data_IF_139495053157
#
_entry.id   IF_139495053157
#
_cell.length_a   1.000
_cell.length_b   1.000
_cell.length_c   1.000
_cell.angle_alpha   90.00
_cell.angle_beta   90.00
_cell.angle_gamma   90.00
#
_symmetry.space_group_name_H-M   'P 1'
#
loop_
_entity.id
_entity.type
_entity.pdbx_description
1 polymer ?
#
# COMPACT_ATOMS: atom_id res chain seq x y z
N UNK A 1 23.47 47.81 38.51
CA UNK A 1 23.28 46.36 37.45
C UNK A 1 22.68 44.79 38.05
N UNK A 2 22.01 44.38 38.63
CA UNK A 2 22.07 43.03 38.49
C UNK A 2 22.53 42.14 37.89
N UNK A 3 23.04 40.82 37.86
CA UNK A 3 23.98 40.08 36.67
C UNK A 3 22.13 39.64 36.40
N UNK A 4 22.24 39.44 35.51
CA UNK A 4 20.92 38.93 34.30
C UNK A 4 21.31 37.30 34.62
N UNK A 5 19.90 36.93 35.43
CA UNK A 5 19.72 35.29 35.58
C UNK A 5 19.76 34.82 33.89
N UNK A 6 21.38 33.83 34.14
CA UNK A 6 21.39 32.71 32.55
C UNK A 6 19.96 32.46 32.62
N UNK A 7 19.56 32.30 31.27
CA UNK A 7 18.43 31.50 30.70
C UNK A 7 18.56 29.85 31.05
N UNK A 8 17.75 29.48 31.58
CA UNK A 8 18.54 27.70 32.01
C UNK A 8 18.54 27.22 31.29
N UNK A 9 19.75 26.17 30.60
CA UNK A 9 20.39 25.73 30.13
C UNK A 9 18.88 24.88 29.49
N UNK A 10 18.49 24.54 28.20
CA UNK A 10 17.50 23.94 28.00
C UNK A 10 18.52 21.69 28.38
N UNK A 11 17.39 21.48 28.92
CA UNK A 11 17.24 19.97 29.52
C UNK A 11 16.59 18.59 28.75
N UNK A 12 16.79 17.99 28.76
CA UNK A 12 16.08 16.64 28.23
C UNK A 12 14.83 16.21 29.03
N UNK A 13 14.09 15.68 28.41
CA UNK A 13 12.50 15.48 29.46
C UNK A 13 13.21 14.30 30.61
N UNK A 14 14.32 13.28 30.46
CA UNK A 14 14.78 12.64 31.09
C UNK A 14 15.79 13.13 32.33
N UNK A 15 15.56 14.21 32.60
CA UNK A 15 16.80 15.36 32.88
C UNK A 15 16.57 14.96 34.14
N UNK A 16 17.89 14.18 35.38
CA UNK A 16 17.73 14.09 36.61
C UNK A 16 17.53 12.56 36.75
N UNK A 17 17.56 11.21 35.70
CA UNK A 17 17.70 10.23 35.49
C UNK A 17 18.96 9.17 35.05
N UNK A 18 19.27 8.81 35.27
CA UNK A 18 20.01 7.96 34.96
C UNK A 18 20.19 6.53 35.70
N UNK A 19 19.92 5.38 34.37
CA UNK A 19 20.23 3.85 35.31
C UNK A 19 19.96 3.39 33.95
N UNK A 20 19.09 1.62 34.49
CA UNK A 20 18.83 0.89 33.68
C UNK A 20 17.67 0.65 33.73
N UNK A 21 15.97 0.31 33.31
CA UNK A 21 14.94 -0.30 33.35
C UNK A 21 14.33 -0.86 32.34
N UNK A 22 14.11 -2.21 33.04
CA UNK A 22 13.54 -3.37 32.07
C UNK A 22 11.95 -3.00 32.01
N UNK A 23 11.48 -3.35 30.66
CA UNK A 23 10.33 -3.32 30.61
C UNK A 23 9.77 -4.43 30.62
N UNK A 24 8.27 -4.73 31.04
CA UNK A 24 7.71 -5.75 30.84
C UNK A 24 6.01 -5.61 31.42
N UNK A 25 5.26 -5.62 30.17
CA UNK A 25 3.80 -5.06 30.52
C UNK A 25 2.72 -6.11 29.34
N UNK A 26 2.14 -6.43 29.79
CA UNK A 26 1.20 -7.73 29.55
C UNK A 26 0.44 -6.93 28.08
N UNK A 27 -0.21 -5.62 28.84
CA UNK A 27 -0.66 -5.25 27.75
C UNK A 27 -0.75 -3.71 27.44
N UNK A 28 -0.91 -2.95 26.33
CA UNK A 28 -0.74 -2.17 25.82
C UNK A 28 -1.70 -1.41 24.77
N UNK A 29 -2.93 -1.13 25.64
CA UNK A 29 -4.03 -0.17 24.11
C UNK A 29 -3.44 1.39 23.87
N UNK A 30 -3.40 1.08 22.23
CA UNK A 30 -3.00 2.55 21.66
C UNK A 30 -4.26 2.66 20.62
N UNK A 31 -4.79 3.73 20.64
CA UNK A 31 -5.31 3.96 18.98
C UNK A 31 -6.74 3.27 19.81
N UNK A 32 -7.77 3.24 18.36
CA UNK A 32 -9.49 2.51 18.04
C UNK A 32 -8.32 1.08 18.15
N UNK A 33 -9.03 0.19 19.23
CA UNK A 33 -8.97 -1.19 19.50
C UNK A 33 -7.72 -2.04 18.70
N UNK A 34 -6.55 -1.42 18.80
CA UNK A 34 -5.09 -1.69 18.54
C UNK A 34 -4.22 -1.57 19.87
N UNK A 35 -3.77 -3.11 20.03
CA UNK A 35 -3.22 -3.62 21.06
C UNK A 35 -1.56 -4.11 21.12
N UNK A 36 -1.14 -3.71 21.98
CA UNK A 36 0.44 -4.60 21.80
C UNK A 36 0.63 -5.37 22.89
N UNK A 37 1.01 -6.42 23.26
CA UNK A 37 0.69 -7.45 24.47
C UNK A 37 2.10 -8.16 24.29
N UNK A 38 2.93 -8.35 25.34
CA UNK A 38 3.83 -9.20 25.84
C UNK A 38 4.92 -8.39 25.61
N UNK A 39 4.88 -7.28 26.07
CA UNK A 39 5.85 -5.98 25.67
C UNK A 39 7.33 -6.25 26.70
N UNK A 40 8.01 -6.02 25.90
CA UNK A 40 9.85 -6.48 26.60
C UNK A 40 11.00 -5.72 26.34
N UNK A 41 11.80 -5.16 27.23
CA UNK A 41 12.66 -4.39 26.85
C UNK A 41 13.45 -3.65 27.47
N UNK A 42 14.92 -3.35 27.15
CA UNK A 42 15.52 -2.73 28.36
C UNK A 42 15.72 -1.19 27.84
N UNK A 43 15.20 -0.35 28.99
CA UNK A 43 15.25 1.29 28.85
C UNK A 43 16.85 1.69 29.21
N UNK A 44 17.65 2.35 28.62
CA UNK A 44 19.16 2.82 29.25
C UNK A 44 18.83 4.22 28.95
N UNK A 45 18.85 5.13 30.46
CA UNK A 45 18.83 6.19 30.65
C UNK A 45 20.10 6.67 30.83
N UNK A 46 20.80 8.07 30.31
CA UNK A 46 22.10 8.53 30.33
C UNK A 46 22.11 10.27 30.47
N UNK A 47 22.66 10.99 30.64
CA UNK A 47 22.18 12.08 30.82
C UNK A 47 21.45 13.25 29.61
N UNK A 48 22.37 12.76 28.53
CA UNK A 48 22.21 12.52 27.17
C UNK A 48 20.90 11.91 25.78
N UNK A 49 21.49 10.64 26.33
CA UNK A 49 20.48 10.14 25.77
C UNK A 49 19.67 8.66 26.24
N UNK A 50 18.32 8.67 25.23
CA UNK A 50 17.59 7.98 26.11
C UNK A 50 17.71 6.55 24.97
N UNK A 51 17.83 5.40 25.41
CA UNK A 51 17.58 4.26 24.32
C UNK A 51 16.88 3.19 24.58
N UNK A 52 16.17 2.16 24.09
CA UNK A 52 15.02 1.34 23.70
C UNK A 52 16.18 -0.02 22.91
N UNK A 53 16.52 -1.16 24.05
CA UNK A 53 17.65 -2.42 23.54
C UNK A 53 16.46 -3.48 23.69
N UNK A 54 16.64 -4.13 22.26
CA UNK A 54 15.83 -5.36 22.05
C UNK A 54 14.35 -5.08 22.66
N UNK A 55 13.39 -4.03 21.98
CA UNK A 55 12.29 -3.80 22.09
C UNK A 55 11.34 -4.95 21.80
N UNK A 56 10.31 -5.39 22.37
CA UNK A 56 9.82 -6.48 22.05
C UNK A 56 7.98 -6.86 22.04
N UNK A 57 7.27 -6.69 21.07
CA UNK A 57 6.22 -7.00 21.37
C UNK A 57 5.41 -7.48 20.43
N UNK A 58 4.23 -8.29 21.04
CA UNK A 58 3.00 -8.88 19.86
C UNK A 58 1.70 -8.10 19.41
N UNK A 59 1.49 -7.93 18.09
CA UNK A 59 0.49 -7.13 18.32
C UNK A 59 -1.12 -8.14 18.37
N UNK A 60 -1.79 -7.58 18.47
CA UNK A 60 -2.90 -8.06 18.80
C UNK A 60 -3.33 -8.52 17.84
N UNK A 61 -3.82 -10.00 17.60
CA UNK A 61 -4.30 -11.08 16.63
C UNK A 61 -2.98 -11.85 15.83
N UNK A 62 -2.05 -10.85 15.41
CA UNK A 62 -0.92 -11.68 14.98
C UNK A 62 0.06 -10.38 14.71
N UNK A 63 1.62 -10.93 14.66
CA UNK A 63 2.88 -9.79 14.38
C UNK A 63 3.88 -9.80 15.07
N UNK A 64 4.84 -9.96 15.82
CA UNK A 64 6.00 -9.86 16.25
C UNK A 64 6.51 -8.45 15.71
N UNK A 65 6.77 -7.38 17.02
CA UNK A 65 7.44 -5.74 16.86
C UNK A 65 8.39 -6.68 17.39
N UNK A 66 9.80 -5.84 16.63
CA UNK A 66 10.70 -6.18 17.34
C UNK A 66 11.65 -4.10 17.16
N UNK A 67 12.37 -3.55 17.63
CA UNK A 67 12.11 -2.20 17.63
C UNK A 67 13.70 -2.23 19.02
N UNK A 68 14.49 -1.73 17.74
CA UNK A 68 15.60 -0.62 18.51
C UNK A 68 15.70 0.73 18.18
N UNK A 69 15.68 1.87 19.65
CA UNK A 69 15.97 3.19 19.37
C UNK A 69 16.48 3.96 20.35
N UNK A 70 17.60 4.76 19.65
CA UNK A 70 17.74 5.94 20.07
C UNK A 70 16.96 7.26 20.42
N UNK A 71 17.27 7.97 21.37
CA UNK A 71 16.83 9.27 21.01
C UNK A 71 18.03 10.25 22.00
N UNK A 72 18.57 11.05 21.26
CA UNK A 72 19.66 11.80 21.87
C UNK A 72 19.67 13.27 21.91
N UNK A 73 20.18 14.13 22.96
CA UNK A 73 19.99 15.54 23.18
C UNK A 73 21.01 16.13 22.84
N UNK A 74 20.95 17.24 22.42
CA UNK A 74 22.33 18.19 22.65
C UNK A 74 21.44 19.55 22.48
N UNK A 75 21.79 20.06 23.79
CA UNK A 75 20.93 21.13 24.11
C UNK A 75 22.08 22.76 23.51
N UNK A 76 22.71 22.29 22.35
CA UNK A 76 23.43 23.64 21.67
C UNK A 76 22.69 23.56 20.05
N UNK A 77 21.92 22.22 20.24
CA UNK A 77 21.56 22.38 18.36
C UNK A 77 20.07 22.99 18.15
N UNK A 78 20.17 23.63 17.00
CA UNK A 78 18.21 24.49 17.02
C UNK A 78 17.15 23.00 17.33
N UNK A 79 17.61 21.98 16.36
CA UNK A 79 16.72 21.03 16.86
C UNK A 79 17.47 19.47 17.56
N UNK A 80 17.11 19.64 19.45
CA UNK A 80 17.50 19.33 20.13
C UNK A 80 17.79 17.76 20.60
N UNK A 81 16.32 17.20 19.80
CA UNK A 81 16.05 16.00 20.10
C UNK A 81 16.73 15.59 18.54
N UNK A 82 17.54 14.29 18.92
CA UNK A 82 17.84 13.30 17.39
C UNK A 82 17.30 12.00 17.61
N UNK A 83 16.52 11.11 16.33
CA UNK A 83 16.09 10.34 17.07
C UNK A 83 16.62 8.94 15.93
N UNK A 84 17.25 8.07 15.87
CA UNK A 84 17.62 6.86 15.79
C UNK A 84 16.47 5.37 15.71
N UNK A 85 16.22 4.70 14.84
CA UNK A 85 15.48 3.89 15.13
C UNK A 85 15.21 2.52 13.85
N UNK A 86 15.79 0.89 14.26
CA UNK A 86 15.71 0.40 13.84
C UNK A 86 14.08 -0.50 14.14
N UNK A 87 13.43 -1.15 13.16
CA UNK A 87 12.75 -2.20 13.52
C UNK A 87 12.29 -3.27 12.55
N UNK A 88 11.49 -4.24 13.05
CA UNK A 88 11.31 -5.07 12.44
C UNK A 88 9.58 -6.14 12.93
N UNK A 89 8.79 -5.81 11.61
CA UNK A 89 7.55 -5.91 12.16
C UNK A 89 6.72 -7.64 11.07
N UNK A 90 7.31 -8.61 12.00
CA UNK A 90 6.95 -10.03 10.91
C UNK A 90 5.58 -10.77 11.45
N UNK A 91 5.13 -11.40 10.51
CA UNK A 91 3.66 -12.25 10.54
C UNK A 91 2.51 -10.93 10.37
N UNK A 92 2.50 -10.01 10.19
CA UNK A 92 1.38 -8.42 10.56
C UNK A 92 0.30 -9.57 9.51
N UNK A 93 -0.58 -9.89 10.12
CA UNK A 93 -1.94 -9.76 9.09
C UNK A 93 -2.78 -8.44 8.87
N UNK A 94 -2.31 -8.24 7.62
CA UNK A 94 -2.14 -6.45 6.78
C UNK A 94 -4.37 -6.24 6.70
N UNK A 95 -4.74 -7.42 6.60
CA UNK A 95 -6.13 -6.81 6.09
C UNK A 95 -6.86 -6.84 7.35
N UNK A 96 -7.09 -7.69 7.91
CA UNK A 96 -6.95 -7.36 9.87
C UNK A 96 -6.61 -5.96 10.40
N UNK A 97 -5.66 -5.55 10.11
CA UNK A 97 -4.74 -4.14 10.72
C UNK A 97 -5.63 -3.22 10.03
N UNK A 98 -5.16 -3.14 8.32
CA UNK A 98 -6.16 -2.02 7.43
C UNK A 98 -7.33 -1.58 8.12
N UNK A 99 -8.06 -2.99 7.55
CA UNK A 99 -9.82 -2.63 8.57
C UNK A 99 -9.59 -2.28 9.84
N UNK A 100 -8.37 -2.54 10.95
CA UNK A 100 -9.03 -1.72 11.74
C UNK A 100 -8.16 0.10 12.33
N UNK A 101 -7.85 0.08 11.21
CA UNK A 101 -7.20 1.70 10.72
C UNK A 101 -8.22 2.68 9.90
N UNK A 102 -8.93 1.53 9.24
CA UNK A 102 -10.35 2.17 8.02
C UNK A 102 -11.67 1.73 8.30
N UNK A 103 -12.07 1.14 9.42
CA UNK A 103 -13.53 0.45 9.63
C UNK A 103 -14.52 1.13 8.40
N UNK A 104 -15.18 -0.43 7.84
CA UNK A 104 -16.24 -0.03 6.88
C UNK A 104 -15.43 -0.32 5.34
N UNK A 105 -14.54 -0.38 5.13
CA UNK A 105 -13.28 -0.17 3.84
C UNK A 105 -13.11 -1.79 3.54
N UNK A 106 -13.19 -1.82 2.54
CA UNK A 106 -12.71 -3.44 2.33
C UNK A 106 -11.19 -3.27 2.01
N UNK A 107 -10.87 -4.12 2.62
CA UNK A 107 -9.06 -3.76 2.77
C UNK A 107 -8.35 -4.07 1.07
N UNK A 108 -7.19 -2.86 0.71
CA UNK A 108 -6.80 -3.24 -0.72
C UNK A 108 -5.61 -4.31 -0.80
N UNK A 109 -5.16 -4.80 0.15
CA UNK A 109 -4.26 -6.02 0.37
C UNK A 109 -4.43 -7.16 1.62
N UNK A 110 -4.91 -8.22 1.37
CA UNK A 110 -4.71 -9.25 2.96
C UNK A 110 -3.74 -9.95 2.76
N UNK A 111 -3.06 -10.71 3.97
CA UNK A 111 -2.00 -11.39 3.60
C UNK A 111 -1.23 -11.53 4.65
N UNK A 112 -0.11 -12.28 5.30
CA UNK A 112 1.31 -12.25 6.36
C UNK A 112 2.13 -11.35 5.55
N UNK A 113 2.82 -10.18 6.64
CA UNK A 113 3.15 -9.03 5.63
C UNK A 113 4.65 -9.28 7.28
N UNK A 114 5.80 -9.27 6.35
CA UNK A 114 6.89 -8.58 7.08
C UNK A 114 7.32 -7.47 6.71
N UNK A 115 7.66 -6.40 7.68
CA UNK A 115 8.30 -4.66 8.11
C UNK A 115 9.06 -4.71 8.50
N UNK A 116 10.54 -4.22 7.96
CA UNK A 116 11.32 -3.63 8.13
C UNK A 116 11.76 -2.52 7.64
N UNK A 117 12.15 -1.44 8.72
CA UNK A 117 12.56 -0.02 8.77
C UNK A 117 13.94 0.43 9.02
N UNK A 118 14.03 1.45 8.65
CA UNK A 118 14.83 2.22 9.53
C UNK A 118 14.25 3.98 9.21
N UNK A 119 14.32 4.62 10.83
CA UNK A 119 14.14 5.91 10.88
C UNK A 119 15.27 7.07 11.64
N UNK A 120 15.15 7.75 11.20
CA UNK A 120 16.14 9.03 11.84
C UNK A 120 15.19 9.96 11.56
N UNK A 121 15.84 11.61 12.42
CA UNK A 121 14.94 12.56 12.44
C UNK A 121 15.11 13.24 13.42
N UNK A 122 15.41 14.59 13.72
CA UNK A 122 15.22 15.81 14.15
C UNK A 122 14.58 16.49 14.81
N UNK A 123 14.16 17.25 15.68
CA UNK A 123 13.37 17.65 16.16
C UNK A 123 13.12 18.65 17.49
N UNK A 124 12.90 19.93 17.27
CA UNK A 124 12.71 21.07 18.70
C UNK A 124 12.00 19.98 19.77
N UNK A 125 11.36 19.27 19.69
CA UNK A 125 10.01 18.48 21.26
C UNK A 125 10.38 17.23 20.14
N UNK A 126 9.78 16.32 21.47
CA UNK A 126 10.21 14.73 21.00
C UNK A 126 8.76 14.68 20.55
N UNK A 127 7.16 15.04 20.43
CA UNK A 127 6.30 14.59 20.17
C UNK A 127 6.64 14.93 18.46
N UNK A 128 7.06 15.98 17.67
CA UNK A 128 7.28 16.24 16.52
C UNK A 128 8.08 15.31 15.57
N UNK A 129 9.16 14.96 16.60
CA UNK A 129 9.88 13.33 15.77
C UNK A 129 9.98 12.31 14.86
N UNK A 130 8.65 12.27 15.13
CA UNK A 130 7.68 11.12 13.79
C UNK A 130 7.00 11.65 12.62
N UNK A 131 6.75 12.61 12.78
CA UNK A 131 5.70 13.38 11.48
C UNK A 131 7.35 13.79 11.30
N UNK A 132 8.82 14.24 11.49
CA UNK A 132 9.65 15.04 10.84
C UNK A 132 10.82 13.60 10.33
N UNK A 133 10.57 12.34 10.89
CA UNK A 133 11.40 11.65 10.59
C UNK A 133 11.71 10.96 9.04
N UNK A 134 12.47 10.81 8.80
CA UNK A 134 13.83 9.94 7.44
C UNK A 134 13.70 8.68 7.62
N UNK A 135 13.94 8.55 6.21
CA UNK A 135 14.15 7.01 5.86
C UNK A 135 13.62 5.99 5.04
N UNK A 136 13.74 4.79 5.44
CA UNK A 136 13.50 3.80 4.58
C UNK A 136 12.57 2.26 5.15
N UNK A 137 11.79 2.09 4.50
CA UNK A 137 10.51 0.80 4.90
C UNK A 137 10.42 0.18 3.41
N UNK A 138 10.57 -1.45 3.78
CA UNK A 138 10.89 -2.73 2.92
C UNK A 138 9.27 -3.11 3.86
N UNK A 139 8.71 -3.27 2.58
CA UNK A 139 7.38 -4.61 2.75
C UNK A 139 7.10 -5.50 2.17
N UNK A 140 7.37 -6.79 2.60
CA UNK A 140 7.32 -8.00 1.90
C UNK A 140 6.30 -8.88 2.24
N UNK A 141 5.50 -9.83 0.98
CA UNK A 141 5.00 -10.82 1.76
C UNK A 141 4.85 -11.92 0.41
N UNK A 142 4.59 -13.09 0.82
CA UNK A 142 4.93 -14.30 0.56
C UNK A 142 3.50 -14.65 -0.01
N UNK A 143 2.31 -14.37 0.01
CA UNK A 143 0.94 -14.98 -0.45
C UNK A 143 -0.03 -13.69 0.25
N UNK A 144 -0.87 -13.39 -0.57
CA UNK A 144 -2.04 -12.99 -0.15
C UNK A 144 -3.06 -12.33 -1.64
N UNK A 145 -3.94 -11.56 -1.17
CA UNK A 145 -5.07 -10.82 -1.70
C UNK A 145 -4.77 -9.82 -2.03
N UNK A 146 -4.62 -9.27 -3.88
CA UNK A 146 -4.39 -7.70 -3.80
C UNK A 146 -5.84 -6.92 -4.31
N UNK A 147 -6.66 -6.12 -4.14
CA UNK A 147 -7.47 -5.48 -4.96
C UNK A 147 -7.21 -3.92 -5.01
N UNK A 148 -6.14 -4.28 -5.48
CA UNK A 148 -5.20 -2.60 -6.06
C UNK A 148 -6.07 -2.02 -7.49
N UNK A 149 -6.14 -3.39 -8.31
CA UNK A 149 -6.61 -2.98 -9.58
C UNK A 149 -8.39 -2.93 -9.64
N UNK A 150 -8.91 -2.91 -8.56
CA UNK A 150 -10.40 -3.11 -8.03
C UNK A 150 -10.98 -1.69 -8.80
N UNK A 151 -11.65 -2.30 -9.79
CA UNK A 151 -13.13 -1.60 -10.52
C UNK A 151 -14.52 -1.95 -10.35
N UNK A 152 -15.17 -0.90 -10.52
CA UNK A 152 -16.37 -0.79 -10.56
C UNK A 152 -17.20 -0.83 -11.77
N UNK A 153 -16.67 -1.04 -12.58
CA UNK A 153 -17.59 -0.60 -13.82
C UNK A 153 -18.26 -2.03 -14.56
N UNK A 154 -18.36 -2.57 -13.74
CA UNK A 154 -19.09 -4.15 -14.54
C UNK A 154 -20.33 -3.75 -14.78
N UNK A 155 -21.08 -2.51 -14.02
CA UNK A 155 -22.51 -2.01 -14.18
C UNK A 155 -22.69 -1.13 -15.29
N UNK A 156 -21.24 -0.73 -15.86
CA UNK A 156 -21.09 0.48 -16.74
C UNK A 156 -21.33 -0.42 -18.15
N UNK A 157 -20.80 -1.57 -18.43
CA UNK A 157 -20.50 -2.58 -19.41
C UNK A 157 -21.77 -3.22 -20.48
N UNK A 158 -21.94 -2.18 -21.35
CA UNK A 158 -23.23 -2.20 -21.93
C UNK A 158 -23.78 -3.81 -21.91
N UNK A 159 -24.74 -4.15 -21.82
CA UNK A 159 -25.03 -6.24 -22.06
C UNK A 159 -24.96 -6.71 -20.76
N UNK A 160 -24.13 -6.40 -19.73
CA UNK A 160 -23.76 -7.39 -18.71
C UNK A 160 -25.10 -7.64 -17.62
N UNK A 161 -25.64 -7.25 -17.26
CA UNK A 161 -26.95 -7.25 -17.02
C UNK A 161 -28.19 -7.70 -17.36
N UNK A 162 -28.10 -7.28 -18.60
CA UNK A 162 -28.93 -8.26 -19.85
C UNK A 162 -28.68 -9.50 -20.27
N UNK A 163 -27.28 -9.87 -20.31
CA UNK A 163 -26.89 -11.11 -21.30
C UNK A 163 -27.35 -12.39 -20.70
N UNK A 164 -27.68 -12.40 -19.25
CA UNK A 164 -28.15 -13.02 -18.65
C UNK A 164 -29.51 -13.96 -18.79
N UNK A 165 -30.36 -12.83 -19.76
CA UNK A 165 -31.95 -12.97 -19.64
C UNK A 165 -31.87 -12.95 -21.52
N UNK A 166 -31.13 -12.24 -22.23
CA UNK A 166 -31.21 -12.24 -23.42
C UNK A 166 -30.89 -13.53 -24.38
N UNK A 167 -29.99 -14.12 -23.86
CA UNK A 167 -29.19 -15.68 -24.88
C UNK A 167 -30.16 -16.54 -24.52
N UNK A 168 -31.10 -16.64 -24.02
CA UNK A 168 -32.18 -17.67 -23.43
C UNK A 168 -33.49 -17.19 -24.09
N UNK A 169 -33.85 -15.93 -24.86
CA UNK A 169 -35.10 -15.39 -26.06
C UNK A 169 -34.29 -15.17 -27.13
N UNK A 170 -33.37 -14.67 -27.44
CA UNK A 170 -32.78 -13.79 -28.92
C UNK A 170 -31.94 -14.76 -29.61
N UNK A 171 -31.28 -15.49 -28.99
CA UNK A 171 -30.41 -16.49 -29.55
C UNK A 171 -31.34 -17.11 -31.32
N UNK A 172 -32.69 -16.98 -31.28
CA UNK A 172 -33.29 -17.63 -32.71
C UNK A 172 -33.38 -16.76 -33.83
N UNK A 173 -33.58 -16.08 -33.57
CA UNK A 173 -34.12 -13.80 -33.86
C UNK A 173 -32.91 -13.41 -34.77
N UNK A 174 -31.84 -13.07 -34.54
CA UNK A 174 -30.63 -12.02 -35.14
C UNK A 174 -29.62 -13.11 -35.55
N UNK A 175 -29.60 -13.96 -36.51
CA UNK A 175 -28.27 -14.59 -36.92
C UNK A 175 -27.28 -13.87 -37.65
N UNK A 176 -26.52 -12.90 -36.96
CA UNK A 176 -26.05 -12.07 -37.15
C UNK A 176 -24.54 -12.33 -36.66
N UNK A 177 -23.24 -12.92 -37.04
CA UNK A 177 -22.28 -13.62 -36.08
C UNK A 177 -21.57 -11.98 -36.02
N UNK A 178 -21.63 -10.83 -35.99
CA UNK A 178 -21.25 -9.33 -35.80
C UNK A 178 -22.07 -9.17 -34.10
N UNK A 179 -23.25 -9.73 -33.51
CA UNK A 179 -23.65 -9.42 -32.24
C UNK A 179 -23.50 -10.48 -31.17
N UNK A 180 -22.88 -11.40 -32.03
CA UNK A 180 -22.34 -12.71 -31.04
C UNK A 180 -20.84 -12.03 -30.92
N UNK A 181 -20.18 -12.07 -31.74
CA UNK A 181 -18.55 -11.86 -31.32
C UNK A 181 -18.68 -10.16 -30.38
N UNK A 182 -19.43 -9.42 -30.38
CA UNK A 182 -19.48 -8.30 -29.93
C UNK A 182 -20.03 -8.34 -28.35
N UNK A 183 -21.28 -9.53 -28.28
CA UNK A 183 -21.88 -10.17 -26.48
C UNK A 183 -20.16 -11.05 -26.34
N UNK A 184 -19.52 -11.75 -27.04
CA UNK A 184 -18.07 -12.14 -26.25
C UNK A 184 -17.13 -11.71 -26.16
N UNK A 185 -16.95 -10.16 -26.95
CA UNK A 185 -16.16 -9.38 -26.03
C UNK A 185 -16.23 -8.83 -24.80
N UNK A 186 -17.61 -8.46 -25.05
CA UNK A 186 -18.09 -7.91 -23.32
C UNK A 186 -18.05 -8.76 -22.78
N UNK A 187 -18.09 -9.98 -22.63
CA UNK A 187 -17.73 -11.37 -21.46
C UNK A 187 -16.93 -11.23 -21.54
N UNK A 188 -15.92 -11.22 -22.62
CA UNK A 188 -14.35 -11.59 -22.21
C UNK A 188 -13.78 -10.16 -20.81
N UNK A 189 -14.52 -8.86 -21.32
CA UNK A 189 -14.19 -7.86 -20.73
C UNK A 189 -14.84 -8.31 -18.93
N UNK A 190 -15.67 -8.68 -18.71
CA UNK A 190 -16.51 -8.70 -17.76
C UNK A 190 -15.64 -10.05 -16.74
N UNK A 191 -15.02 -10.82 -17.24
CA UNK A 191 -14.22 -11.92 -17.21
C UNK A 191 -12.77 -11.12 -16.99
N UNK A 192 -12.15 -10.12 -17.30
CA UNK A 192 -11.25 -9.58 -16.74
C UNK A 192 -11.37 -9.03 -15.82
N UNK A 193 -12.47 -8.06 -15.93
CA UNK A 193 -12.30 -7.25 -14.50
C UNK A 193 -12.71 -8.40 -13.30
N UNK A 194 -13.34 -9.16 -13.07
CA UNK A 194 -13.15 -10.29 -12.19
C UNK A 194 -11.92 -10.74 -11.80
N UNK A 195 -11.21 -11.01 -12.78
CA UNK A 195 -9.81 -11.53 -12.50
C UNK A 195 -8.62 -10.61 -11.80
N UNK A 196 -8.94 -9.20 -12.37
CA UNK A 196 -7.98 -7.73 -11.89
C UNK A 196 -8.75 -7.58 -10.80
N UNK A 197 -9.86 -7.63 -10.58
CA UNK A 197 -10.28 -7.20 -8.83
C UNK A 197 -9.87 -7.93 -7.71
N UNK A 198 -9.33 -8.94 -7.91
CA UNK A 198 -9.14 -9.72 -6.96
C UNK A 198 -7.63 -10.90 -7.09
N UNK A 199 -6.84 -10.46 -7.02
CA UNK A 199 -5.31 -10.97 -7.52
C UNK A 199 -4.88 -11.61 -6.57
N UNK A 200 -5.06 -12.77 -6.17
CA UNK A 200 -3.94 -13.70 -5.37
C UNK A 200 -2.29 -13.69 -5.83
N UNK A 201 -1.61 -13.36 -5.18
CA UNK A 201 -0.07 -13.15 -5.33
C UNK A 201 0.73 -14.67 -4.36
N UNK A 202 1.92 -14.26 -5.24
CA UNK A 202 2.41 -15.38 -4.86
C UNK A 202 3.92 -14.58 -3.65
N UNK A 203 3.94 -12.92 -4.42
CA UNK A 203 4.56 -11.97 -4.00
C UNK A 203 4.50 -10.79 -3.55
N UNK A 204 4.71 -10.61 -2.98
CA UNK A 204 4.63 -8.67 -2.59
C UNK A 204 5.57 -7.85 -2.43
N UNK A 205 6.51 -7.30 -2.86
CA UNK A 205 7.21 -6.27 -2.53
C UNK A 205 7.58 -4.55 -2.46
N UNK A 206 7.20 -4.12 -1.56
CA UNK A 206 7.49 -2.59 -1.94
C UNK A 206 8.03 -1.93 -0.64
N UNK A 207 9.26 -1.30 -1.62
CA UNK A 207 10.31 -0.51 -0.73
C UNK A 207 9.85 1.50 -1.06
N UNK A 208 9.88 1.44 0.52
CA UNK A 208 9.61 3.24 0.72
C UNK A 208 10.83 3.42 1.31
N UNK A 209 10.94 5.29 0.68
CA UNK A 209 11.98 5.87 1.18
C UNK A 209 10.88 7.46 1.73
N UNK A 210 11.70 7.99 2.74
CA UNK A 210 11.32 9.05 3.42
C UNK A 210 12.34 10.05 3.00
N UNK A 211 12.20 10.68 2.14
CA UNK A 211 13.08 12.67 2.55
C UNK A 211 12.94 13.44 3.47
N UNK A 212 13.75 14.64 3.57
CA UNK A 212 13.64 15.71 3.89
C UNK A 212 12.56 16.71 3.72
N UNK A 213 11.88 16.05 2.29
CA UNK A 213 10.16 16.83 2.41
C UNK A 213 9.67 15.97 2.77
N UNK A 214 9.64 15.17 3.26
CA UNK A 214 8.58 13.86 4.05
C UNK A 214 8.14 13.71 3.19
N UNK A 215 7.86 13.74 1.79
CA UNK A 215 7.23 12.35 0.99
C UNK A 215 7.31 11.03 1.06
N UNK A 216 6.31 10.19 0.68
CA UNK A 216 7.05 8.66 0.98
C UNK A 216 7.09 8.07 -0.44
N UNK A 217 8.28 8.14 -1.09
CA UNK A 217 8.24 7.58 -2.29
C UNK A 217 8.51 5.97 -2.22
N UNK A 218 7.62 5.39 -3.10
CA UNK A 218 7.70 4.05 -3.65
C UNK A 218 8.71 4.04 -4.63
N UNK A 219 9.66 3.65 -4.36
CA UNK A 219 10.87 3.55 -5.08
C UNK A 219 10.97 1.93 -5.84
N UNK A 220 10.21 0.61 -5.75
CA UNK A 220 9.70 -0.20 -6.35
C UNK A 220 8.69 -0.76 -5.59
N UNK A 221 7.70 -1.08 -6.46
CA UNK A 221 6.80 -1.66 -6.34
C UNK A 221 6.10 -3.34 -6.83
N UNK A 222 6.37 -4.55 -6.72
CA UNK A 222 6.18 -5.40 -7.00
C UNK A 222 5.46 -6.60 -6.42
N UNK A 223 4.52 -6.80 -7.62
CA UNK A 223 3.46 -8.36 -7.20
C UNK A 223 3.66 -9.12 -8.34
N UNK A 224 3.86 -10.21 -7.80
CA UNK A 224 3.64 -11.45 -8.52
C UNK A 224 2.91 -12.20 -8.57
N UNK A 225 1.93 -12.78 -9.10
CA UNK A 225 1.16 -13.98 -9.51
C UNK A 225 1.46 -15.07 -10.71
N UNK A 226 0.81 -16.12 -10.22
CA UNK A 226 0.79 -17.50 -11.51
C UNK A 226 0.51 -16.47 -12.90
N UNK A 227 -0.37 -15.29 -13.10
CA UNK A 227 -0.61 -15.08 -14.33
C UNK A 227 -0.45 -13.19 -14.33
N UNK A 228 -0.19 -13.02 -13.27
CA UNK A 228 -0.15 -11.35 -13.27
C UNK A 228 1.50 -10.70 -12.85
N UNK A 229 1.53 -9.77 -12.95
CA UNK A 229 3.26 -8.95 -12.82
C UNK A 229 2.70 -7.99 -12.71
N UNK A 230 2.62 -7.21 -11.59
CA UNK A 230 2.69 -5.87 -11.20
C UNK A 230 4.11 -5.49 -11.35
N UNK A 231 4.80 -4.06 -11.34
CA UNK A 231 5.71 -3.21 -11.36
C UNK A 231 5.40 -2.07 -11.29
N UNK A 232 6.20 -1.35 -10.34
CA UNK A 232 6.09 0.48 -10.37
C UNK A 232 6.53 1.12 -9.62
N UNK A 233 6.82 2.14 -9.74
CA UNK A 233 6.86 3.53 -8.37
C UNK A 233 5.83 4.71 -8.36
N UNK A 234 6.13 5.39 -7.40
CA UNK A 234 5.04 6.52 -6.91
C UNK A 234 5.79 7.09 -6.04
N UNK A 235 4.73 7.97 -5.30
CA UNK A 235 5.12 8.84 -4.38
C UNK A 235 3.48 8.97 -3.44
N UNK A 236 3.72 9.31 -2.02
CA UNK A 236 2.18 9.38 -1.10
C UNK A 236 3.39 11.22 -1.08
N UNK A 237 2.11 11.99 -1.27
CA UNK A 237 2.74 13.28 -0.61
C UNK A 237 2.02 13.84 0.78
N UNK A 238 3.02 14.05 1.34
CA UNK A 238 3.36 14.35 2.88
C UNK A 238 2.40 15.88 2.53
N UNK A 239 1.58 15.65 3.72
CA UNK A 239 0.22 16.99 4.18
C UNK A 239 -0.14 16.84 5.66
N UNK A 240 0.81 17.82 6.14
CA UNK A 240 0.98 18.33 7.64
C UNK A 240 -1.05 18.39 8.21
N UNK A 241 -0.82 17.62 9.35
CA UNK A 241 -1.99 17.38 10.24
C UNK A 241 -3.04 16.13 9.18
N UNK A 242 -2.73 15.92 7.90
CA UNK A 242 -3.45 14.36 7.82
C UNK A 242 -3.07 13.38 8.24
N UNK A 243 -3.66 12.34 8.51
CA UNK A 243 -3.73 10.76 8.59
C UNK A 243 -2.76 10.28 7.41
N UNK A 244 -2.42 9.75 7.42
CA UNK A 244 -1.36 9.10 6.33
C UNK A 244 -2.06 8.25 5.09
N UNK A 245 -3.35 7.52 5.88
CA UNK A 245 -3.99 6.88 4.75
C UNK A 245 -4.81 8.11 3.82
N UNK A 246 -5.09 8.90 4.77
CA UNK A 246 -5.84 9.94 3.77
C UNK A 246 -4.99 10.83 2.97
N UNK A 247 -3.53 10.96 2.71
CA UNK A 247 -2.24 11.77 1.70
C UNK A 247 -2.36 10.95 0.61
N UNK A 248 -2.37 11.64 -0.35
CA UNK A 248 -2.72 11.54 -1.77
C UNK A 248 -1.44 10.90 -2.38
N UNK A 249 -1.89 9.38 -2.52
CA UNK A 249 -1.47 8.84 -3.40
C UNK A 249 -1.11 8.97 -5.33
N UNK A 250 0.43 8.54 -5.68
CA UNK A 250 0.44 9.13 -7.20
C UNK A 250 1.51 7.71 -7.54
N UNK A 251 0.53 6.77 -8.01
CA UNK A 251 1.52 5.58 -8.48
C UNK A 251 1.45 5.12 -9.80
N UNK A 252 2.07 4.88 -10.50
CA UNK A 252 2.58 4.54 -11.76
C UNK A 252 2.90 2.81 -11.88
N UNK A 253 1.87 2.25 -12.23
CA UNK A 253 2.01 0.61 -12.74
C UNK A 253 1.88 -0.16 -13.61
N UNK A 254 2.84 -1.12 -14.19
CA UNK A 254 3.32 -1.78 -15.49
C UNK A 254 2.24 -3.36 -14.90
N UNK A 255 1.29 -3.70 -15.70
CA UNK A 255 0.99 -4.27 -15.59
C UNK A 255 1.12 -5.39 -16.59
N UNK A 256 1.52 -7.12 -16.66
CA UNK A 256 2.00 -7.89 -17.56
C UNK A 256 1.08 -8.83 -17.31
N UNK A 257 0.63 -9.86 -17.97
CA UNK A 257 0.02 -11.11 -17.73
C UNK A 257 0.47 -12.12 -18.92
N UNK A 258 0.56 -13.13 -18.36
CA UNK A 258 0.34 -14.85 -18.89
C UNK A 258 -0.64 -15.76 -18.88
N UNK A 259 -0.62 -17.08 -18.89
CA UNK A 259 -1.61 -17.69 -18.82
C UNK A 259 -3.51 -17.62 -19.26
N UNK A 260 -4.09 -17.99 -18.33
CA UNK A 260 -5.40 -17.64 -18.72
C UNK A 260 -5.96 -16.44 -18.75
N UNK A 261 -5.17 -15.63 -17.65
CA UNK A 261 -5.96 -14.55 -17.72
C UNK A 261 -5.02 -13.22 -18.82
N UNK A 262 -4.07 -13.91 -18.77
CA UNK A 262 -3.37 -13.37 -20.70
C UNK A 262 -4.09 -13.46 -21.70
N UNK A 263 -4.66 -14.56 -21.86
CA UNK A 263 -5.41 -14.90 -22.71
C UNK A 263 -6.71 -13.79 -23.08
N UNK A 264 -7.43 -13.87 -21.94
CA UNK A 264 -8.69 -12.97 -22.20
C UNK A 264 -8.04 -11.33 -22.29
N UNK A 265 -7.01 -11.14 -21.65
CA UNK A 265 -6.85 -9.69 -21.92
C UNK A 265 -6.34 -9.33 -23.06
N UNK A 266 -5.84 -10.51 -23.91
CA UNK A 266 -5.03 -10.62 -25.19
C UNK A 266 -6.81 -10.58 -26.00
N UNK A 267 -7.25 -11.53 -25.62
CA UNK A 267 -9.11 -11.60 -26.74
C UNK A 267 -9.79 -10.37 -27.16
N UNK A 268 -9.25 -9.11 -25.61
CA UNK A 268 -9.56 -8.00 -25.37
C UNK A 268 -8.87 -7.01 -25.97
N UNK A 269 -7.97 -7.16 -26.42
CA UNK A 269 -6.84 -6.05 -27.38
C UNK A 269 -5.90 -5.23 -26.27
N UNK A 270 -6.20 -6.23 -25.21
CA UNK A 270 -5.20 -5.01 -24.10
C UNK A 270 -4.04 -5.31 -23.79
N UNK A 271 -3.37 -6.38 -24.65
CA UNK A 271 -1.78 -6.84 -24.08
C UNK A 271 -1.21 -6.07 -25.64
N UNK A 272 0.07 -6.42 -25.33
CA UNK A 272 0.61 -5.78 -26.10
C UNK A 272 2.02 -7.13 -26.75
N UNK A 273 2.61 -6.99 -27.79
CA UNK A 273 2.74 -8.45 -28.65
C UNK A 273 4.06 -8.71 -28.14
N UNK A 274 4.74 -8.07 -27.08
CA UNK A 274 6.11 -8.56 -26.84
C UNK A 274 6.10 -9.59 -25.69
N UNK A 275 6.77 -10.87 -25.32
CA UNK A 275 6.44 -11.84 -24.59
C UNK A 275 8.40 -11.25 -23.94
N UNK A 276 7.87 -11.08 -22.58
CA UNK A 276 9.69 -11.42 -21.83
C UNK A 276 9.67 -12.73 -21.69
N UNK A 277 11.06 -13.36 -21.19
CA UNK A 277 11.54 -14.26 -20.96
C UNK A 277 10.92 -15.54 -20.16
N UNK A 278 10.00 -14.83 -19.08
CA UNK A 278 8.62 -15.63 -18.36
C UNK A 278 7.55 -15.54 -18.97
N UNK A 279 7.30 -15.41 -20.07
CA UNK A 279 6.25 -15.47 -20.62
C UNK A 279 4.85 -14.30 -21.10
N UNK A 280 5.54 -13.10 -19.94
CA UNK A 280 4.21 -12.61 -19.82
C UNK A 280 4.47 -11.33 -20.69
N UNK A 281 3.00 -11.00 -20.89
CA UNK A 281 3.11 -10.17 -22.01
C UNK A 281 2.43 -8.43 -21.55
N UNK A 282 2.74 -7.17 -21.81
CA UNK A 282 3.07 -6.24 -21.27
C UNK A 282 1.26 -5.61 -21.63
N UNK A 283 0.33 -4.90 -20.15
CA UNK A 283 -0.36 -4.63 -20.62
C UNK A 283 -0.09 -3.24 -21.28
N UNK A 284 -1.29 -2.67 -22.60
CA UNK A 284 -0.60 -1.88 -23.22
C UNK A 284 -0.63 -0.70 -22.77
N UNK A 285 -1.11 -0.21 -21.89
CA UNK A 285 -1.31 0.75 -21.23
C UNK A 285 -0.49 1.26 -19.77
N UNK A 286 0.36 2.07 -19.22
CA UNK A 286 0.66 1.69 -17.70
C UNK A 286 -1.16 1.57 -16.79
N UNK A 287 -1.12 1.55 -15.96
CA UNK A 287 -2.12 1.87 -14.74
C UNK A 287 -1.63 3.31 -13.83
N UNK A 288 -1.88 4.31 -13.73
CA UNK A 288 -2.21 4.86 -12.25
C UNK A 288 -3.18 4.62 -11.45
N UNK A 289 -2.64 4.49 -10.25
CA UNK A 289 -3.44 5.13 -9.20
C UNK A 289 -3.39 6.23 -8.16
N UNK A 290 -4.70 6.57 -8.05
CA UNK A 290 -4.72 7.92 -7.58
C UNK A 290 -5.42 8.33 -6.37
N UNK A 291 -5.13 9.10 -5.77
CA UNK A 291 -6.34 9.46 -4.99
C UNK A 291 -5.63 9.07 -3.25
N UNK A 292 -6.44 8.80 -1.74
CA UNK A 292 -5.55 8.46 -0.74
C UNK A 292 -5.16 7.02 -0.76
N UNK A 293 -4.30 7.33 0.01
CA UNK A 293 -3.13 6.22 0.36
C UNK A 293 -4.24 5.01 0.61
N UNK A 294 -5.39 5.30 1.45
CA UNK A 294 -5.70 3.90 2.06
C UNK A 294 -6.89 3.36 1.21
N UNK A 295 -7.04 4.05 -0.29
CA UNK A 295 -8.35 3.97 -0.87
C UNK A 295 -7.94 4.19 -2.07
N UNK A 296 -6.83 3.71 -2.93
CA UNK A 296 -6.49 4.76 -4.46
C UNK A 296 -7.51 3.76 -5.31
N UNK A 297 -7.23 4.40 -6.39
CA UNK A 297 -8.17 4.35 -7.43
C UNK A 297 -7.87 4.21 -8.73
N UNK A 298 -7.96 3.18 -10.08
CA UNK A 298 -7.20 2.86 -11.27
C UNK A 298 -8.18 3.54 -11.95
N UNK A 299 -8.57 4.20 -11.78
CA UNK A 299 -9.41 5.02 -12.79
C UNK A 299 -9.39 5.16 -14.36
N UNK A 300 -8.01 5.08 -14.72
CA UNK A 300 -7.71 4.39 -16.15
C UNK A 300 -7.94 3.90 -16.82
N UNK A 301 -7.55 2.15 -15.75
CA UNK A 301 -7.87 1.18 -16.28
C UNK A 301 -9.14 0.74 -16.07
N UNK A 302 -10.04 1.34 -15.36
CA UNK A 302 -11.81 1.49 -15.87
C UNK A 302 -11.90 2.23 -17.06
N UNK A 303 -11.32 3.34 -17.61
CA UNK A 303 -11.63 4.03 -18.93
C UNK A 303 -11.07 2.76 -20.06
N UNK A 304 -9.78 1.98 -19.89
CA UNK A 304 -9.07 1.26 -20.82
C UNK A 304 -10.44 0.05 -21.18
N UNK A 305 -10.68 -0.49 -19.97
CA UNK A 305 -11.51 -1.67 -20.36
C UNK A 305 -13.00 -1.30 -20.67
N UNK A 306 -13.58 -0.35 -20.21
CA UNK A 306 -14.84 0.12 -20.80
C UNK A 306 -14.74 0.53 -22.20
N UNK A 307 -13.44 1.42 -22.97
CA UNK A 307 -13.53 1.18 -24.11
C UNK A 307 -13.17 -0.12 -24.76
N UNK A 308 -12.41 -1.00 -24.60
CA UNK A 308 -12.14 -2.46 -24.95
C UNK A 308 -13.64 -2.73 -25.07
N UNK A 309 -14.52 -2.79 -24.03
CA UNK A 309 -15.79 -3.18 -23.86
C UNK A 309 -16.48 -2.38 -25.44
N UNK A 310 -16.40 -1.24 -25.54
CA UNK A 310 -17.06 -0.54 -26.46
C UNK A 310 -16.78 -0.44 -27.80
N UNK A 311 -15.59 -0.41 -28.11
CA UNK A 311 -15.32 -0.39 -29.46
C UNK A 311 -15.30 -1.42 -30.25
N UNK A 312 -15.81 -2.70 -29.75
CA UNK A 312 -16.22 -3.59 -29.94
C UNK A 312 -17.81 -3.75 -30.50
N UNK A 313 -18.86 -3.17 -30.08
CA UNK A 313 -20.20 -2.15 -30.45
C UNK A 313 -19.84 -1.23 -31.81
N UNK A 314 -18.77 -0.11 -31.83
CA UNK A 314 -18.92 0.80 -33.20
C UNK A 314 -18.49 -0.06 -33.87
N UNK A 315 -16.99 -0.69 -33.92
CA UNK A 315 -16.41 -1.19 -35.06
C UNK A 315 -17.77 -1.87 -35.89
N UNK A 316 -18.35 -2.60 -35.37
CA UNK A 316 -19.69 -3.40 -35.77
C UNK A 316 -20.55 -2.92 -36.54
N UNK A 317 -20.63 -1.05 -36.17
CA UNK A 317 -21.68 -0.42 -36.31
C UNK A 317 -21.81 0.35 -37.70
N UNK A 318 -20.60 0.34 -37.91
CA UNK A 318 -19.76 1.31 -39.02
C UNK A 318 -19.56 0.82 -40.22
N UNK A 319 -19.01 -0.78 -40.14
CA UNK A 319 -19.12 -1.91 -41.36
C UNK A 319 -17.71 -1.25 -42.48
N UNK A 320 -16.92 -1.30 -41.27
CA UNK A 320 -15.33 -1.65 -41.75
C UNK A 320 -14.56 -2.66 -41.32
#
# INVERSE_FOLDING_TARGET
TAPSAAAPTPAPFWSGFTGKVALDFRRLAYGAGQELQEISGTLRLEPNSFRLDEGRAVMSRSGEVKLKAELAFDGRATEPYALKSDFEVADLEAGAWLLALNPGHTPIVEGRFKATGQLTGSAREPSALLDRAQGRLEIASRSGLSRLLRTNIVDQIPGASTFTSLIGRAGSLLGSDRVENAANRAQNVVEVVKALNEVKFDQLLVNFTRGPDLNLKLAEVGLLSQELRLTGAGEVKYAAGQPWLRQELALRLQLSAQGQTGRLLSRAGLLGEKVDQLGFSPFVTPINLEGPFGEPAANDLGATLLKAANNSLYDNLRGK
#
